data_IF_048967145707
#
_entry.id   IF_048967145707
#
_cell.length_a   1.000
_cell.length_b   1.000
_cell.length_c   1.000
_cell.angle_alpha   90.00
_cell.angle_beta   90.00
_cell.angle_gamma   90.00
#
_symmetry.space_group_name_H-M   'P 1'
#
loop_
_entity.id
_entity.type
_entity.pdbx_description
1 polymer ?
#
# COMPACT_ATOMS: atom_id res chain seq x y z
N UNK A 1 21.72 10.17 6.40
CA UNK A 1 20.68 9.24 6.33
C UNK A 1 19.42 9.30 5.51
N UNK A 2 19.25 8.09 4.57
CA UNK A 2 18.07 8.33 3.79
C UNK A 2 16.48 8.61 4.45
N UNK A 3 16.29 9.33 3.83
CA UNK A 3 14.68 9.49 4.38
C UNK A 3 13.73 7.95 3.65
N UNK A 4 13.31 7.14 4.32
CA UNK A 4 12.21 6.71 3.84
C UNK A 4 11.23 6.95 3.36
N UNK A 5 11.24 6.89 2.47
CA UNK A 5 9.70 7.12 1.60
C UNK A 5 8.62 6.46 1.58
N UNK A 6 7.77 5.85 2.36
CA UNK A 6 6.64 5.61 2.79
C UNK A 6 6.24 5.29 1.48
N UNK A 7 5.82 4.76 0.32
CA UNK A 7 5.04 4.21 -0.44
C UNK A 7 3.65 4.56 -0.33
N UNK A 8 2.72 5.65 -1.46
CA UNK A 8 1.45 5.78 -0.91
C UNK A 8 0.50 5.13 -2.30
N UNK A 9 -0.41 4.50 -1.68
CA UNK A 9 -1.45 3.63 -2.95
C UNK A 9 -2.98 4.45 -2.54
N UNK A 10 -3.64 4.82 -3.49
CA UNK A 10 -5.08 4.89 -3.98
C UNK A 10 -5.73 3.98 -4.36
N UNK A 11 -6.59 3.32 -3.89
CA UNK A 11 -7.69 2.12 -3.92
C UNK A 11 -9.09 2.81 -4.37
N UNK A 12 -9.20 2.61 -5.62
CA UNK A 12 -10.26 2.83 -6.61
C UNK A 12 -11.22 1.50 -6.78
N UNK A 13 -12.49 1.69 -6.01
CA UNK A 13 -13.11 0.55 -5.91
C UNK A 13 -14.86 1.21 -5.82
N UNK A 14 -15.83 0.78 -6.27
CA UNK A 14 -17.42 0.81 -5.56
C UNK A 14 -17.76 0.34 -4.28
N UNK A 15 -17.11 -0.75 -3.91
CA UNK A 15 -17.58 -1.80 -3.15
C UNK A 15 -16.67 -1.44 -2.22
N UNK A 16 -17.28 -0.60 -0.96
CA UNK A 16 -16.61 -0.22 0.59
C UNK A 16 -15.67 -1.76 1.35
N UNK A 17 -16.30 -2.64 0.99
CA UNK A 17 -15.80 -3.92 1.77
C UNK A 17 -14.51 -4.05 0.71
N UNK A 18 -14.13 -4.18 -0.25
CA UNK A 18 -13.46 -4.49 -1.27
C UNK A 18 -12.51 -3.46 -0.92
N UNK A 19 -12.20 -1.90 -1.11
CA UNK A 19 -11.74 -0.90 -0.59
C UNK A 19 -10.89 -1.34 0.66
N UNK A 20 -12.34 -1.36 1.89
CA UNK A 20 -10.99 -1.81 3.44
C UNK A 20 -10.45 -3.12 3.36
N UNK A 21 -10.91 -3.66 2.94
CA UNK A 21 -9.80 -5.24 2.40
C UNK A 21 -8.67 -5.21 1.98
N UNK A 22 -8.25 -4.44 0.42
CA UNK A 22 -7.58 -4.14 0.38
C UNK A 22 -6.32 -3.13 0.78
N UNK A 23 -6.83 -1.88 1.39
CA UNK A 23 -6.59 -1.17 2.54
C UNK A 23 -5.97 -1.49 3.71
N UNK A 24 -5.99 -2.72 4.29
CA UNK A 24 -5.59 -3.65 5.57
C UNK A 24 -4.85 -4.13 4.71
N UNK A 25 -4.44 -5.25 3.88
CA UNK A 25 -3.45 -5.85 3.40
C UNK A 25 -2.33 -4.98 2.85
N UNK A 26 -2.50 -3.91 2.38
CA UNK A 26 -1.60 -2.71 1.57
C UNK A 26 -0.99 -1.99 2.89
N UNK A 27 -1.65 -1.80 3.64
CA UNK A 27 -0.94 -1.50 4.85
C UNK A 27 0.00 -2.39 6.12
N UNK A 28 -0.24 -3.37 5.62
CA UNK A 28 0.20 -4.88 6.36
C UNK A 28 1.84 -4.35 5.22
N UNK A 29 1.73 -4.48 4.08
CA UNK A 29 3.05 -4.47 3.77
C UNK A 29 3.52 -3.08 3.34
N UNK A 30 3.01 -2.03 3.97
CA UNK A 30 4.01 -1.07 4.44
C UNK A 30 3.51 0.49 3.85
N UNK A 31 2.45 0.91 3.17
CA UNK A 31 1.67 1.67 2.17
C UNK A 31 1.26 2.39 3.35
N UNK A 32 1.14 3.85 2.64
CA UNK A 32 -0.12 4.40 3.29
C UNK A 32 -1.13 4.63 2.50
N UNK A 33 -2.65 4.37 3.02
CA UNK A 33 -3.15 3.90 1.60
C UNK A 33 -4.80 5.02 1.80
N UNK A 34 -4.80 5.63 0.74
CA UNK A 34 -6.37 6.05 0.38
C UNK A 34 -7.37 5.53 -0.33
N UNK A 35 -9.01 5.62 0.16
CA UNK A 35 -9.72 5.17 -0.71
C UNK A 35 -10.64 6.04 -1.46
N UNK A 36 -10.76 5.99 -3.20
CA UNK A 36 -11.95 6.50 -3.71
C UNK A 36 -12.90 5.57 -4.12
N UNK A 37 -14.05 6.15 -3.75
CA UNK A 37 -15.54 5.02 -4.68
C UNK A 37 -15.55 5.85 -5.88
N UNK A 38 -15.68 6.82 -6.06
CA UNK A 38 -15.74 6.87 -7.45
C UNK A 38 -15.19 7.62 -8.49
N UNK A 39 -14.92 7.22 -10.02
CA UNK A 39 -13.46 8.00 -10.51
C UNK A 39 -13.76 9.91 -10.48
N UNK A 40 -14.78 10.30 -10.82
CA UNK A 40 -14.84 12.00 -10.62
C UNK A 40 -14.39 12.73 -9.19
N UNK A 41 -14.03 11.67 -8.36
CA UNK A 41 -13.10 12.23 -6.93
C UNK A 41 -11.38 12.31 -7.06
N UNK A 42 -11.18 11.73 -8.42
CA UNK A 42 -9.77 11.49 -8.56
C UNK A 42 -9.37 12.84 -8.87
N UNK A 43 -9.47 13.68 -9.65
CA UNK A 43 -8.90 15.12 -10.33
C UNK A 43 -8.56 15.86 -8.76
N UNK A 44 -9.68 15.99 -7.78
CA UNK A 44 -9.34 16.29 -6.34
C UNK A 44 -8.13 15.92 -5.75
N UNK A 45 -8.45 14.80 -5.73
CA UNK A 45 -6.99 13.97 -5.29
C UNK A 45 -5.72 14.06 -5.54
N UNK A 46 -5.84 13.77 -7.13
CA UNK A 46 -4.43 14.20 -7.59
C UNK A 46 -3.85 15.44 -7.42
N UNK A 47 -4.60 16.28 -7.17
CA UNK A 47 -4.04 17.91 -7.18
C UNK A 47 -3.91 17.76 -5.48
N UNK A 48 -4.34 17.40 -4.52
CA UNK A 48 -3.79 17.35 -3.24
C UNK A 48 -2.68 16.45 -2.55
N UNK A 49 -2.94 15.07 -3.38
CA UNK A 49 -1.52 14.36 -3.57
C UNK A 49 -1.55 13.44 -4.38
N UNK A 50 -0.45 13.19 -5.11
CA UNK A 50 -0.13 12.10 -5.64
C UNK A 50 0.46 10.68 -5.54
N UNK A 51 -0.41 10.04 -5.17
CA UNK A 51 0.01 8.70 -5.10
C UNK A 51 1.29 7.81 -5.90
N UNK A 52 2.13 7.01 -5.61
CA UNK A 52 2.95 6.11 -6.27
C UNK A 52 2.56 4.91 -6.37
N UNK A 53 1.39 4.72 -6.10
CA UNK A 53 -0.01 3.51 -6.83
C UNK A 53 -1.09 3.56 -6.88
N UNK A 54 -1.86 3.36 -8.00
CA UNK A 54 -3.29 3.65 -8.25
C UNK A 54 -3.94 2.00 -7.96
N UNK A 55 -4.42 1.12 -7.41
CA UNK A 55 -5.01 0.38 -7.28
C UNK A 55 -6.69 -0.02 -7.77
N UNK A 56 -6.91 -0.42 -9.07
CA UNK A 56 -8.29 -0.34 -9.85
C UNK A 56 -9.34 -1.56 -9.35
N UNK A 57 -10.08 -1.60 -8.66
CA UNK A 57 -10.82 -2.96 -9.09
C UNK A 57 -11.54 -3.01 -10.58
N UNK A 58 -11.71 -3.97 -10.86
CA UNK A 58 -12.07 -4.23 -12.34
C UNK A 58 -13.66 -5.10 -12.44
N UNK A 59 -14.33 -4.91 -11.35
CA UNK A 59 -15.79 -5.40 -11.68
C UNK A 59 -16.38 -6.13 -13.10
N UNK A 60 -17.27 -6.50 -13.84
CA UNK A 60 -18.22 -7.50 -14.90
C UNK A 60 -17.89 -6.34 -15.60
N UNK A 61 -18.72 -4.75 -15.13
CA UNK A 61 -18.58 -3.94 -16.16
C UNK A 61 -16.87 -2.97 -15.79
N UNK A 62 -16.34 -2.36 -17.06
CA UNK A 62 -15.20 -1.65 -17.07
C UNK A 62 -15.61 -0.51 -16.90
N UNK A 63 -16.47 0.23 -16.89
CA UNK A 63 -16.77 1.38 -17.05
C UNK A 63 -16.13 2.09 -15.96
N UNK A 64 -16.12 2.26 -14.79
CA UNK A 64 -15.26 2.97 -13.66
C UNK A 64 -14.10 2.87 -13.81
N UNK A 65 -13.66 1.67 -14.48
CA UNK A 65 -12.12 1.92 -14.30
C UNK A 65 -12.17 2.16 -15.74
N UNK A 66 -12.31 2.38 -16.93
CA UNK A 66 -11.81 2.74 -17.85
C UNK A 66 -12.25 4.64 -18.00
N UNK A 67 -12.82 4.85 -17.02
CA UNK A 67 -12.70 6.91 -16.78
C UNK A 67 -11.92 7.54 -16.04
N UNK A 68 -11.18 5.95 -14.77
CA UNK A 68 -10.17 6.10 -14.12
C UNK A 68 -8.57 6.36 -14.79
N UNK A 69 -8.68 5.60 -15.63
CA UNK A 69 -7.41 5.49 -16.65
C UNK A 69 -7.37 6.13 -17.52
N UNK A 70 -8.46 6.85 -18.02
CA UNK A 70 -8.66 8.18 -18.97
C UNK A 70 -8.21 9.64 -18.15
N UNK A 71 -8.70 9.32 -16.86
CA UNK A 71 -8.51 10.59 -16.00
C UNK A 71 -6.84 10.58 -15.69
N UNK A 72 -6.37 9.57 -15.35
CA UNK A 72 -5.03 9.57 -14.97
C UNK A 72 -3.97 9.43 -15.96
N UNK A 73 -4.28 9.31 -17.69
CA UNK A 73 -3.47 9.07 -18.72
C UNK A 73 -3.52 10.69 -19.11
N UNK A 74 -4.67 11.36 -18.81
CA UNK A 74 -5.20 12.82 -19.48
C UNK A 74 -4.09 13.75 -18.30
N UNK A 75 -3.83 13.20 -16.70
CA UNK A 75 -3.37 14.08 -15.69
C UNK A 75 -1.83 13.92 -16.16
N UNK A 76 -1.56 12.87 -17.17
CA UNK A 76 -0.11 12.08 -17.47
C UNK A 76 0.57 11.83 -15.95
N UNK A 77 -0.40 10.67 -15.35
CA UNK A 77 0.03 10.06 -14.26
C UNK A 77 1.53 9.67 -14.42
N UNK A 78 2.24 9.28 -13.06
CA UNK A 78 4.10 9.34 -12.83
C UNK A 78 4.31 7.97 -12.71
N UNK A 79 2.80 7.76 -11.84
CA UNK A 79 3.01 6.12 -10.81
C UNK A 79 2.47 4.85 -11.48
N UNK A 80 2.59 3.86 -10.23
CA UNK A 80 2.22 3.19 -11.22
C UNK A 80 0.24 2.49 -11.23
N UNK A 81 0.13 1.47 -11.74
CA UNK A 81 -1.18 1.31 -11.82
C UNK A 81 -1.56 -0.26 -11.68
N UNK A 82 -1.69 -0.81 -10.83
CA UNK A 82 -2.02 -2.47 -10.51
C UNK A 82 -3.77 -2.64 -11.16
N UNK A 83 -4.27 -3.36 -12.03
CA UNK A 83 -5.62 -3.64 -11.50
C UNK A 83 -6.21 -4.99 -11.12
N UNK A 84 -7.16 -4.96 -10.83
CA UNK A 84 -7.64 -6.68 -10.02
C UNK A 84 -8.93 -7.09 -10.28
N UNK A 85 -9.36 -8.20 -10.68
CA UNK A 85 -10.29 -8.58 -11.40
C UNK A 85 -10.60 -9.52 -11.80
N UNK A 86 -11.65 -10.55 -12.00
CA UNK A 86 -12.10 -12.11 -12.27
C UNK A 86 -10.94 -12.61 -13.54
N UNK A 87 -9.84 -13.91 -12.77
CA UNK A 87 -9.34 -14.67 -14.16
C UNK A 87 -9.80 -14.52 -15.40
N UNK A 88 -8.93 -14.22 -16.46
CA UNK A 88 -9.76 -14.42 -17.68
C UNK A 88 -10.72 -13.09 -18.20
N UNK A 89 -11.09 -12.46 -17.40
CA UNK A 89 -11.69 -11.21 -17.98
C UNK A 89 -11.37 -10.62 -19.06
N UNK A 90 -12.61 -10.50 -20.37
CA UNK A 90 -12.39 -9.49 -21.23
C UNK A 90 -12.00 -8.20 -20.94
N UNK A 91 -13.07 -7.77 -19.82
CA UNK A 91 -12.56 -6.44 -18.93
C UNK A 91 -11.65 -6.06 -18.21
N UNK A 92 -10.69 -7.23 -17.48
CA UNK A 92 -9.45 -6.88 -16.91
C UNK A 92 -8.42 -6.34 -18.83
N UNK A 93 -8.90 -7.67 -19.22
CA UNK A 93 -7.45 -7.68 -20.38
C UNK A 93 -8.00 -6.35 -20.73
N UNK A 94 -9.10 -5.53 -21.88
CA UNK A 94 -9.44 -4.25 -22.02
C UNK A 94 -9.03 -3.13 -21.29
N UNK A 95 -9.14 -3.29 -19.98
CA UNK A 95 -8.38 -1.98 -19.01
C UNK A 95 -6.91 -2.29 -19.28
N UNK A 96 -6.24 -3.04 -19.19
CA UNK A 96 -4.76 -2.99 -19.49
C UNK A 96 -4.19 -2.21 -20.33
N UNK A 97 -5.03 -2.96 -21.53
CA UNK A 97 -4.54 -2.32 -22.82
C UNK A 97 -4.97 -0.90 -23.06
N UNK A 98 -6.04 -0.37 -22.50
CA UNK A 98 -6.87 1.22 -22.14
C UNK A 98 -6.22 1.04 -21.47
N UNK A 99 -5.29 1.11 -20.49
CA UNK A 99 -4.13 1.82 -19.53
C UNK A 99 -2.51 1.87 -20.32
N UNK A 100 -2.22 1.02 -21.18
CA UNK A 100 -0.95 1.31 -22.14
C UNK A 100 -1.02 2.18 -22.54
N UNK A 101 -2.32 1.90 -23.65
CA UNK A 101 -2.46 3.04 -24.81
C UNK A 101 -2.34 4.61 -24.23
N UNK A 102 -2.68 4.75 -22.79
CA UNK A 102 -2.67 5.86 -22.06
C UNK A 102 -1.34 6.31 -21.84
N UNK A 103 -0.08 5.72 -22.13
CA UNK A 103 1.01 6.35 -21.57
C UNK A 103 0.82 5.86 -19.89
N UNK A 104 -0.07 5.06 -19.47
CA UNK A 104 0.77 4.80 -18.12
C UNK A 104 1.54 3.43 -17.76
N UNK A 105 2.12 3.34 -16.34
CA UNK A 105 2.85 2.10 -16.47
C UNK A 105 2.36 1.28 -15.75
N UNK A 106 1.64 0.52 -16.31
CA UNK A 106 1.19 -0.85 -15.98
C UNK A 106 1.51 -1.92 -14.93
N UNK A 107 1.42 -2.19 -13.70
CA UNK A 107 1.62 -3.42 -13.87
C UNK A 107 0.88 -5.20 -14.01
N UNK A 108 1.49 -6.17 -14.31
CA UNK A 108 0.63 -6.98 -14.31
C UNK A 108 -0.23 -7.52 -13.38
N UNK A 109 -1.79 -7.59 -14.21
CA UNK A 109 -2.90 -7.72 -13.31
C UNK A 109 -2.95 -8.73 -12.03
N UNK A 110 -3.54 -8.82 -11.88
CA UNK A 110 -4.05 -9.57 -10.29
C UNK A 110 -5.45 -9.89 -10.75
N UNK A 111 -4.82 -11.27 -10.69
CA UNK A 111 -6.43 -11.99 -11.11
C UNK A 111 -6.93 -12.47 -9.35
N UNK A 112 -8.29 -12.46 -9.88
CA UNK A 112 -9.18 -13.01 -8.46
C UNK A 112 -9.54 -14.25 -8.17
N UNK A 113 -9.36 -15.28 -7.64
CA UNK A 113 -9.62 -15.04 -5.87
C UNK A 113 -7.45 -14.62 -5.60
N UNK A 114 -6.97 -13.95 -4.95
CA UNK A 114 -5.55 -13.76 -5.05
C UNK A 114 -5.67 -14.04 -3.59
N UNK A 115 -3.70 -14.89 -2.93
CA UNK A 115 -3.28 -14.52 -2.13
C UNK A 115 -2.76 -13.68 -1.31
N UNK A 116 -2.20 -13.34 -0.30
CA UNK A 116 -1.68 -11.97 0.56
C UNK A 116 -0.64 -12.32 -0.38
N UNK A 117 0.57 -13.55 -0.54
CA UNK A 117 1.51 -12.96 -1.17
C UNK A 117 1.60 -12.84 -2.93
N UNK A 118 0.16 -13.34 -3.69
CA UNK A 118 -0.28 -12.97 -4.71
C UNK A 118 -0.34 -11.22 -4.73
N UNK A 119 -0.47 -10.51 -4.08
CA UNK A 119 -0.48 -9.45 -3.82
C UNK A 119 0.52 -8.47 -3.81
N UNK A 120 1.60 -9.36 -2.95
CA UNK A 120 2.75 -8.69 -2.13
C UNK A 120 3.46 -8.82 -3.68
N UNK A 121 3.53 -10.35 -4.37
CA UNK A 121 4.21 -9.76 -5.91
C UNK A 121 3.82 -9.10 -6.87
N UNK A 122 2.38 -8.73 -6.41
CA UNK A 122 1.85 -7.72 -7.64
C UNK A 122 2.38 -5.98 -7.44
N UNK A 123 2.67 -6.15 -6.06
CA UNK A 123 3.19 -4.34 -5.81
C UNK A 123 4.77 -4.17 -5.18
N UNK A 124 5.47 -5.52 -5.86
CA UNK A 124 6.90 -5.58 -5.31
C UNK A 124 7.69 -4.48 -6.03
N UNK A 125 7.78 -3.97 -6.89
CA UNK A 125 8.37 -3.07 -7.52
C UNK A 125 8.16 -1.96 -6.55
N UNK A 126 7.39 -1.77 -5.95
CA UNK A 126 6.82 -0.62 -4.70
C UNK A 126 7.24 -0.26 -3.56
N UNK A 127 7.90 -2.04 -2.87
CA UNK A 127 8.09 -1.96 -1.11
C UNK A 127 9.52 -1.90 -1.42
N UNK A 128 9.49 -1.51 -0.14
CA UNK A 128 11.12 -0.84 0.14
C UNK A 128 11.84 -2.12 0.04
N UNK A 129 12.87 -1.88 -0.06
CA UNK A 129 13.94 -2.90 -0.37
C UNK A 129 14.24 -3.30 0.89
N UNK A 130 13.73 -4.68 1.47
CA UNK A 130 14.11 -5.11 2.35
C UNK A 130 15.38 -4.88 3.10
N UNK A 131 15.68 -4.25 4.03
CA UNK A 131 17.22 -3.36 4.61
C UNK A 131 17.83 -5.11 4.91
N UNK A 132 19.27 -5.37 4.19
CA UNK A 132 19.67 -6.62 4.20
C UNK A 132 19.69 -7.26 5.98
N UNK A 133 19.13 -8.79 5.75
CA UNK A 133 18.87 -8.95 7.60
C UNK A 133 20.09 -8.00 8.29
N UNK A 134 19.69 -7.36 9.05
CA UNK A 134 21.11 -6.31 10.04
C UNK A 134 21.77 -7.82 10.79
N UNK A 135 23.09 -7.83 10.35
CA UNK A 135 23.82 -8.61 10.97
C UNK A 135 23.71 -9.23 12.06
N UNK A 136 23.35 -10.74 12.90
CA UNK A 136 22.64 -11.31 14.21
C UNK A 136 23.64 -10.78 14.39
N UNK A 137 22.67 -10.08 15.68
CA UNK A 137 23.22 -9.45 16.66
C UNK A 137 23.23 -10.04 18.36
N UNK A 138 24.54 -10.33 18.63
CA UNK A 138 24.86 -10.95 19.88
C UNK A 138 24.17 -10.38 20.74
N UNK A 139 23.18 -10.96 21.30
CA UNK A 139 21.99 -10.37 22.02
C UNK A 139 23.24 -10.46 23.87
N UNK A 140 23.42 -11.09 24.16
CA UNK A 140 24.29 -11.29 24.91
C UNK A 140 25.67 -10.08 25.27
N UNK A 141 25.91 -10.07 24.43
CA UNK A 141 27.03 -8.42 23.61
C UNK A 141 26.27 -7.49 24.31
N UNK A 142 25.17 -7.33 23.66
CA UNK A 142 24.01 -6.15 23.92
C UNK A 142 23.96 -5.95 25.26
N UNK A 143 23.22 -6.84 25.66
CA UNK A 143 22.79 -7.01 27.39
C UNK A 143 23.89 -6.39 28.14
N UNK A 144 25.14 -6.95 27.65
CA UNK A 144 26.71 -6.59 28.25
C UNK A 144 27.52 -5.30 28.23
N UNK A 145 26.78 -4.68 27.42
CA UNK A 145 27.38 -3.70 26.55
C UNK A 145 26.37 -2.29 26.84
N UNK A 146 25.09 -2.64 27.47
CA UNK A 146 24.00 -1.61 27.67
C UNK A 146 23.52 -0.92 26.61
N UNK A 147 23.59 -1.73 25.62
CA UNK A 147 23.02 -1.05 24.14
C UNK A 147 20.97 -1.30 23.98
N UNK A 148 20.37 -2.04 25.02
CA UNK A 148 19.55 -2.45 25.28
C UNK A 148 19.06 -1.68 26.22
N UNK A 149 17.76 -0.75 25.87
CA UNK A 149 17.24 0.38 25.94
C UNK A 149 15.41 -0.25 26.93
N UNK A 150 15.07 0.10 27.11
CA UNK A 150 13.27 -0.06 27.84
C UNK A 150 12.37 0.95 27.41
N UNK A 151 11.78 1.13 26.59
CA UNK A 151 10.68 2.37 25.83
C UNK A 151 9.64 2.00 26.38
N UNK A 152 8.48 2.91 26.91
CA UNK A 152 6.99 2.55 27.57
C UNK A 152 6.07 3.11 26.76
N UNK A 153 5.35 2.53 25.87
CA UNK A 153 3.92 3.28 25.18
C UNK A 153 2.67 2.96 26.25
N UNK A 154 2.65 3.91 26.53
CA UNK A 154 1.18 4.49 27.32
C UNK A 154 0.09 3.39 26.95
N UNK A 155 -0.48 2.47 27.45
CA UNK A 155 -1.99 2.20 26.36
C UNK A 155 -3.28 3.18 27.69
N UNK A 156 -4.23 4.08 26.45
CA UNK A 156 -5.15 4.51 26.96
C UNK A 156 -6.51 3.13 26.77
N UNK A 157 -7.52 3.54 27.86
CA UNK A 157 -8.56 2.66 27.62
C UNK A 157 -9.53 3.61 26.83
N UNK A 158 -9.73 3.25 25.77
CA UNK A 158 -10.54 3.73 24.50
C UNK A 158 -11.98 4.60 24.80
N UNK A 159 -12.27 3.99 25.90
CA UNK A 159 -13.82 4.19 26.03
C UNK A 159 -13.57 5.48 27.32
N UNK A 160 -12.84 5.19 28.27
CA UNK A 160 -12.99 6.14 29.11
C UNK A 160 -11.60 7.70 28.64
N UNK A 161 -10.78 7.43 28.07
CA UNK A 161 -9.59 8.28 27.41
C UNK A 161 -8.41 8.04 29.01
N UNK A 162 -8.49 7.21 29.54
CA UNK A 162 -7.53 7.47 31.02
C UNK A 162 -6.98 6.13 30.34
N UNK A 163 -4.98 6.77 30.78
CA UNK A 163 -4.10 5.37 31.05
C UNK A 163 -4.33 4.27 31.89
N UNK A 164 -4.84 2.86 31.21
CA UNK A 164 -4.95 2.08 31.97
C UNK A 164 -3.43 0.83 31.57
N UNK A 165 -2.24 1.00 31.58
CA UNK A 165 -1.34 0.30 32.04
C UNK A 165 -0.75 1.35 30.54
N UNK A 166 0.98 0.44 31.04
CA UNK A 166 2.39 0.54 29.67
C UNK A 166 2.51 -0.77 29.35
N UNK A 167 3.02 -0.80 28.07
CA UNK A 167 4.04 -1.63 27.69
C UNK A 167 5.21 -1.63 27.16
N UNK A 168 6.13 -2.30 27.70
CA UNK A 168 7.87 -2.22 27.67
C UNK A 168 8.07 -2.81 26.42
N UNK A 169 9.09 -1.80 25.47
CA UNK A 169 9.03 -2.36 24.54
C UNK A 169 10.77 -2.12 24.59
N UNK A 170 11.51 -3.45 23.85
CA UNK A 170 12.98 -3.23 24.37
C UNK A 170 13.63 -3.11 22.82
N UNK A 171 14.19 -1.85 22.68
CA UNK A 171 15.12 -1.18 21.77
C UNK A 171 16.59 -1.56 21.97
N UNK A 172 17.31 -1.50 20.76
CA UNK A 172 19.00 -1.60 20.71
C UNK A 172 19.64 -0.40 19.82
N UNK A 173 19.75 0.09 20.90
CA UNK A 173 21.07 0.92 19.79
C UNK A 173 22.75 0.42 20.19
N UNK A 174 22.82 0.02 18.54
CA UNK A 174 24.16 -0.25 18.03
C UNK A 174 25.55 0.67 17.92
N UNK A 175 25.87 1.03 18.54
CA UNK A 175 27.33 1.93 18.50
C UNK A 175 27.94 1.82 17.05
N UNK A 176 27.12 2.42 16.32
CA UNK A 176 27.79 2.31 15.04
C UNK A 176 28.75 3.60 14.48
#
# INVERSE_FOLDING_TARGET
>A
GQRKIVPRVCIVDQKRHIRTFLAEALEELGFITGECAASDQLPALLDQQMPDLFVLGIPHDAALAGHALKILGARRYTGKVLLIGPRESFALSAAQLLGEEAGLTMLPPLATPFSAEGLRSGVAPLLPLKAPPSAPVDVAEALKAGWLELWYQQKIDARTLNPCGAEGLVRMRHPS
#
